data_IF_012568236837
#
_entry.id   IF_012568236837
#
_cell.length_a   1.000
_cell.length_b   1.000
_cell.length_c   1.000
_cell.angle_alpha   90.00
_cell.angle_beta   90.00
_cell.angle_gamma   90.00
#
_symmetry.space_group_name_H-M   'P 1'
#
loop_
_entity.id
_entity.type
_entity.pdbx_description
1 polymer ?
#
# COMPACT_ATOMS: atom_id res chain seq x y z
N UNK A 1 -22.43 -56.07 57.02
CA UNK A 1 -21.16 -55.65 57.55
C UNK A 1 -19.68 -54.72 56.81
N UNK A 2 -20.07 -53.39 57.09
CA UNK A 2 -19.45 -52.17 56.80
C UNK A 2 -17.76 -52.47 56.98
N UNK A 3 -17.13 -52.27 55.89
CA UNK A 3 -15.78 -51.35 56.25
C UNK A 3 -15.79 -50.41 54.98
N UNK A 4 -16.41 -48.74 55.83
CA UNK A 4 -15.91 -48.17 54.52
C UNK A 4 -14.00 -46.72 54.94
N UNK A 5 -13.95 -46.99 54.00
CA UNK A 5 -12.78 -45.45 53.69
C UNK A 5 -14.06 -44.61 53.09
N UNK A 6 -13.68 -43.21 53.96
CA UNK A 6 -14.68 -42.06 53.16
C UNK A 6 -12.98 -40.98 52.98
N UNK A 7 -13.63 -40.25 52.19
CA UNK A 7 -12.57 -38.76 51.87
C UNK A 7 -11.65 -39.14 51.26
N UNK A 8 -11.09 -37.68 50.45
CA UNK A 8 -12.03 -36.47 49.85
C UNK A 8 -10.95 -36.01 48.76
N UNK A 9 -11.70 -35.61 48.02
CA UNK A 9 -11.76 -34.61 47.07
C UNK A 9 -10.25 -34.01 46.87
N UNK A 10 -10.10 -33.98 45.13
CA UNK A 10 -9.29 -33.02 44.60
C UNK A 10 -8.75 -32.96 43.27
N UNK A 11 -10.40 -32.68 42.34
CA UNK A 11 -9.95 -32.38 40.81
C UNK A 11 -9.18 -31.37 40.74
N UNK A 12 -7.75 -31.54 40.23
CA UNK A 12 -7.17 -30.83 39.51
C UNK A 12 -6.19 -31.65 38.46
N UNK A 13 -6.22 -31.24 37.20
CA UNK A 13 -6.01 -29.73 36.54
C UNK A 13 -6.36 -29.95 34.87
N UNK A 14 -7.32 -29.49 34.85
CA UNK A 14 -7.54 -29.72 33.02
C UNK A 14 -6.62 -28.61 32.83
N UNK A 15 -5.69 -28.65 32.25
CA UNK A 15 -4.69 -27.95 31.50
C UNK A 15 -5.31 -26.99 31.10
N UNK A 16 -5.52 -25.17 30.95
CA UNK A 16 -5.97 -24.92 29.96
C UNK A 16 -4.90 -25.00 29.04
N UNK A 17 -5.39 -25.21 27.83
CA UNK A 17 -5.34 -25.22 26.50
C UNK A 17 -5.37 -23.12 26.40
N UNK A 18 -4.83 -22.56 26.99
CA UNK A 18 -4.53 -20.92 26.30
C UNK A 18 -4.22 -21.66 24.63
N UNK A 19 -5.23 -21.18 23.60
CA UNK A 19 -5.41 -21.06 22.38
C UNK A 19 -4.66 -19.23 22.80
N UNK A 20 -3.92 -19.05 22.23
CA UNK A 20 -3.77 -17.81 22.18
C UNK A 20 -4.88 -16.75 21.38
N UNK A 21 -5.72 -16.35 21.65
CA UNK A 21 -6.39 -15.24 21.12
C UNK A 21 -5.28 -14.51 20.19
N UNK A 22 -5.01 -14.91 18.86
CA UNK A 22 -4.48 -13.65 18.09
C UNK A 22 -4.98 -12.73 18.87
N UNK A 23 -4.24 -11.42 19.30
CA UNK A 23 -4.65 -10.60 19.62
C UNK A 23 -4.17 -10.11 18.06
N UNK A 24 -4.93 -9.61 17.63
CA UNK A 24 -4.65 -9.24 16.17
C UNK A 24 -4.85 -7.82 16.26
N UNK A 25 -3.89 -7.26 16.93
CA UNK A 25 -3.38 -5.70 16.86
C UNK A 25 -2.57 -5.98 15.87
N UNK A 26 -3.27 -6.02 14.46
CA UNK A 26 -2.89 -6.10 13.58
C UNK A 26 -2.51 -4.35 13.20
N UNK A 27 -1.24 -3.78 13.23
CA UNK A 27 -1.09 -2.31 11.87
C UNK A 27 -1.78 -3.22 10.75
N UNK A 28 -2.81 -2.27 10.92
CA UNK A 28 -3.85 -2.74 9.76
C UNK A 28 -3.83 -1.98 8.63
N UNK A 29 -2.76 -0.74 8.58
CA UNK A 29 -2.29 -0.49 7.07
C UNK A 29 -2.12 -1.68 6.58
N UNK A 30 -2.75 -1.58 5.20
CA UNK A 30 -2.26 -3.01 4.57
C UNK A 30 -2.64 -2.41 2.75
N UNK A 31 -2.11 -3.08 2.11
CA UNK A 31 -2.11 -2.73 0.72
C UNK A 31 -2.06 -4.00 0.26
N UNK A 32 -3.31 -4.60 -0.68
CA UNK A 32 -3.60 -5.94 -1.16
C UNK A 32 -3.90 -5.59 -2.08
N UNK A 33 -3.48 -7.15 -3.37
CA UNK A 33 -3.85 -6.68 -4.65
C UNK A 33 -5.25 -7.24 -5.08
N UNK A 34 -5.79 -6.52 -5.55
CA UNK A 34 -6.95 -6.99 -6.08
C UNK A 34 -7.51 -8.06 -7.04
N UNK A 35 -6.65 -8.89 -8.10
CA UNK A 35 -6.13 -9.55 -8.57
C UNK A 35 -6.41 -8.84 -9.94
N UNK A 36 -6.63 -7.90 -10.52
CA UNK A 36 -7.03 -7.21 -11.37
C UNK A 36 -5.27 -7.02 -12.07
N UNK A 37 -4.76 -7.53 -13.05
CA UNK A 37 -3.66 -6.98 -14.06
C UNK A 37 -3.70 -5.78 -14.86
N UNK A 38 -2.60 -5.43 -15.33
CA UNK A 38 -2.26 -4.39 -16.00
C UNK A 38 -1.35 -5.49 -17.43
N UNK A 39 -1.78 -5.58 -18.29
CA UNK A 39 -0.97 -5.58 -19.47
C UNK A 39 -1.53 -4.82 -20.87
N UNK A 40 -0.19 -4.29 -21.46
CA UNK A 40 -0.14 -3.80 -22.54
C UNK A 40 0.86 -4.63 -23.81
N UNK A 41 0.29 -4.61 -24.88
CA UNK A 41 0.79 -5.48 -26.19
C UNK A 41 1.37 -4.33 -26.76
N UNK A 42 2.35 -4.55 -27.59
CA UNK A 42 3.63 -4.03 -28.35
C UNK A 42 2.59 -3.68 -29.87
N UNK A 43 2.10 -5.33 -30.25
CA UNK A 43 1.31 -4.86 -31.44
C UNK A 43 0.62 -4.25 -31.80
N UNK A 44 0.71 -3.58 -32.96
CA UNK A 44 -0.47 -2.45 -33.59
C UNK A 44 -1.61 -3.16 -33.37
N UNK A 45 -2.31 -1.95 -32.80
CA UNK A 45 -4.19 -2.04 -32.39
C UNK A 45 -4.39 -2.01 -31.15
N UNK A 46 -5.39 -1.91 -31.01
CA UNK A 46 -6.37 -2.21 -29.53
C UNK A 46 -6.13 -3.90 -29.24
N UNK A 47 -5.42 -4.03 -28.31
CA UNK A 47 -5.26 -5.33 -27.46
C UNK A 47 -5.94 -5.85 -26.15
N UNK A 48 -7.57 -6.25 -26.33
CA UNK A 48 -8.15 -6.29 -25.13
C UNK A 48 -9.60 -7.08 -25.88
N UNK A 49 -10.16 -7.96 -25.03
CA UNK A 49 -10.88 -8.95 -25.28
C UNK A 49 -12.57 -8.43 -26.01
N UNK A 50 -12.57 -7.00 -26.28
CA UNK A 50 -13.80 -6.47 -27.20
C UNK A 50 -13.31 -6.28 -28.68
N UNK A 51 -11.69 -5.54 -29.28
CA UNK A 51 -11.22 -5.20 -29.76
C UNK A 51 -10.83 -6.45 -30.77
N UNK A 52 -9.98 -6.94 -30.12
CA UNK A 52 -8.89 -8.02 -30.90
C UNK A 52 -9.27 -9.61 -29.74
N UNK A 53 -10.96 -10.40 -29.91
CA UNK A 53 -11.32 -11.37 -29.61
C UNK A 53 -10.22 -12.31 -29.82
N UNK A 54 -9.04 -12.27 -30.58
CA UNK A 54 -8.59 -13.77 -31.31
C UNK A 54 -7.20 -12.87 -31.82
N UNK A 55 -6.00 -13.49 -31.59
CA UNK A 55 -5.81 -14.93 -30.66
C UNK A 55 -6.18 -14.97 -29.32
N UNK A 56 -5.97 -16.12 -28.96
CA UNK A 56 -6.12 -15.38 -27.07
C UNK A 56 -5.38 -14.66 -26.47
N UNK A 57 -4.11 -14.02 -26.99
CA UNK A 57 -2.87 -13.37 -25.99
C UNK A 57 -3.26 -11.99 -26.50
N UNK A 58 -3.69 -11.41 -26.97
CA UNK A 58 -4.65 -9.88 -28.00
C UNK A 58 -5.82 -10.17 -27.31
N UNK A 59 -6.63 -11.23 -26.59
CA UNK A 59 -7.92 -10.67 -26.08
C UNK A 59 -7.85 -10.58 -24.45
N UNK A 60 -6.73 -11.17 -24.08
CA UNK A 60 -6.28 -11.18 -22.55
C UNK A 60 -5.11 -9.60 -22.21
N UNK A 61 -5.01 -8.95 -23.07
CA UNK A 61 -4.49 -7.39 -22.93
C UNK A 61 -5.40 -6.69 -22.18
N UNK A 62 -4.56 -5.68 -21.68
CA UNK A 62 -6.08 -4.66 -21.38
C UNK A 62 -5.84 -3.39 -22.29
N UNK A 63 -5.57 -2.90 -23.42
CA UNK A 63 -5.24 -1.99 -24.13
C UNK A 63 -6.36 -1.27 -23.99
N UNK A 64 -6.04 0.41 -23.72
CA UNK A 64 -6.82 1.48 -24.09
C UNK A 64 -6.26 2.30 -24.84
N UNK A 65 -6.83 3.04 -25.54
CA UNK A 65 -6.68 4.63 -26.18
C UNK A 65 -5.92 5.65 -25.34
N UNK A 66 -4.63 6.09 -26.19
CA UNK A 66 -3.91 6.79 -25.65
C UNK A 66 -4.54 8.11 -25.04
N UNK A 67 -5.72 8.76 -25.80
CA UNK A 67 -6.97 10.00 -25.60
C UNK A 67 -7.45 9.60 -24.15
N UNK A 68 -7.83 8.78 -23.94
CA UNK A 68 -8.31 7.92 -22.67
C UNK A 68 -7.33 8.03 -21.66
N UNK A 69 -6.05 8.53 -21.29
CA UNK A 69 -5.00 8.80 -20.24
C UNK A 69 -5.46 9.84 -19.14
N UNK A 70 -5.55 9.41 -17.68
CA UNK A 70 -5.72 10.77 -17.50
C UNK A 70 -4.84 11.80 -17.56
N UNK A 71 -5.63 13.15 -17.62
CA UNK A 71 -4.73 14.45 -17.64
C UNK A 71 -3.55 14.85 -17.02
N UNK A 72 -3.82 14.63 -15.53
CA UNK A 72 -2.68 14.53 -14.63
C UNK A 72 -1.77 14.12 -15.05
N UNK A 73 -1.55 12.45 -15.66
CA UNK A 73 -0.83 11.60 -15.99
C UNK A 73 -0.29 11.91 -17.45
N UNK A 74 -1.13 12.31 -18.24
CA UNK A 74 -0.54 13.05 -19.73
C UNK A 74 0.16 13.80 -19.76
N UNK A 75 -0.32 15.54 -18.95
CA UNK A 75 0.23 16.91 -18.93
C UNK A 75 1.78 16.30 -17.94
N UNK A 76 1.87 15.08 -16.77
CA UNK A 76 3.04 15.39 -16.36
C UNK A 76 4.14 14.57 -17.35
N UNK A 77 3.83 13.23 -17.92
CA UNK A 77 4.95 12.87 -19.30
C UNK A 77 4.55 13.41 -20.14
N UNK A 78 4.50 14.85 -20.41
CA UNK A 78 4.62 16.00 -21.44
C UNK A 78 5.64 16.65 -20.88
N UNK A 79 5.65 17.43 -19.62
CA UNK A 79 6.05 18.28 -18.99
C UNK A 79 7.71 17.54 -18.31
N UNK A 80 7.85 15.80 -18.72
CA UNK A 80 9.08 14.88 -18.20
C UNK A 80 9.62 15.01 -19.63
N UNK A 81 8.94 15.46 -20.88
CA UNK A 81 9.91 15.17 -22.28
C UNK A 81 9.28 13.36 -22.82
N UNK A 82 8.72 12.50 -22.33
CA UNK A 82 8.13 11.32 -22.41
C UNK A 82 8.52 11.13 -24.60
N UNK A 83 7.70 12.27 -24.82
CA UNK A 83 7.95 11.83 -26.74
C UNK A 83 6.50 11.27 -26.94
N UNK A 84 6.63 10.67 -27.98
CA UNK A 84 5.36 10.18 -28.91
C UNK A 84 4.79 8.61 -27.92
N UNK A 85 3.69 8.74 -26.97
CA UNK A 85 3.57 7.19 -26.71
C UNK A 85 2.94 6.13 -28.35
N UNK A 86 3.31 5.20 -27.83
CA UNK A 86 3.32 3.84 -28.60
C UNK A 86 1.64 3.24 -28.43
N UNK A 87 1.55 2.61 -26.93
CA UNK A 87 0.79 2.18 -26.86
C UNK A 87 0.18 2.43 -24.84
N UNK A 88 -1.23 1.77 -24.65
CA UNK A 88 -1.44 2.04 -23.02
C UNK A 88 -2.35 1.55 -23.03
N UNK A 89 -2.31 0.48 -21.43
CA UNK A 89 -3.35 -0.08 -20.88
C UNK A 89 -3.81 0.57 -19.50
N UNK A 90 -4.67 -0.38 -19.13
CA UNK A 90 -5.41 0.19 -18.33
C UNK A 90 -6.05 -0.95 -17.42
N UNK A 91 -5.52 -1.55 -16.08
CA UNK A 91 -5.82 -2.49 -14.83
C UNK A 91 -7.09 -2.61 -15.14
N UNK A 92 -7.29 -4.04 -15.95
CA UNK A 92 -8.76 -4.40 -15.73
C UNK A 92 -9.69 -4.20 -16.91
N UNK A 93 -8.44 -3.61 -17.71
CA UNK A 93 -9.85 -3.31 -19.00
C UNK A 93 -10.17 -3.84 -20.09
N UNK A 94 -11.13 -4.25 -20.73
CA UNK A 94 -11.83 -5.45 -21.34
C UNK A 94 -11.94 -4.76 -22.90
N UNK A 95 -12.28 -3.24 -23.12
CA UNK A 95 -12.69 -2.80 -24.32
C UNK A 95 -14.25 -2.66 -24.13
N UNK A 96 -14.88 -3.41 -23.22
CA UNK A 96 -16.48 -3.27 -23.28
C UNK A 96 -16.97 -1.94 -23.02
N UNK A 97 -17.80 -1.49 -23.74
CA UNK A 97 -18.55 -0.15 -23.59
C UNK A 97 -18.57 0.63 -22.12
N UNK A 98 -17.95 1.64 -21.62
CA UNK A 98 -18.77 1.72 -19.98
C UNK A 98 -17.11 1.08 -18.99
N UNK A 99 -16.98 0.10 -19.87
CA UNK A 99 -15.70 -0.67 -18.88
C UNK A 99 -14.67 0.97 -18.54
N UNK A 100 -14.46 1.35 -17.45
CA UNK A 100 -13.37 1.68 -16.76
C UNK A 100 -11.91 1.04 -16.14
N UNK A 101 -11.73 -0.09 -16.04
CA UNK A 101 -11.14 -0.78 -15.66
C UNK A 101 -11.46 -0.80 -14.31
N UNK A 102 -10.31 -1.95 -13.76
CA UNK A 102 -10.91 -2.15 -12.36
C UNK A 102 -9.64 -1.69 -11.26
N UNK A 103 -9.85 -1.42 -9.96
CA UNK A 103 -8.45 -1.02 -8.91
C UNK A 103 -7.82 -2.81 -9.22
N UNK A 104 -6.42 -2.26 -9.37
CA UNK A 104 -5.77 -3.07 -9.09
C UNK A 104 -4.99 -3.23 -7.86
N UNK A 105 -5.39 -2.44 -6.65
CA UNK A 105 -5.17 -3.01 -5.40
C UNK A 105 -6.15 -1.96 -4.31
N UNK A 106 -6.59 -2.24 -3.08
CA UNK A 106 -7.11 -1.89 -2.43
C UNK A 106 -6.32 -1.52 -0.83
N UNK A 107 -6.29 -0.50 -0.42
CA UNK A 107 -5.97 0.01 0.78
C UNK A 107 -6.42 0.31 1.76
N UNK A 108 -5.94 -0.26 3.11
CA UNK A 108 -6.68 -0.04 4.12
C UNK A 108 -6.13 0.84 5.20
N UNK A 109 -6.98 1.88 5.93
CA UNK A 109 -6.47 2.29 7.04
C UNK A 109 -6.30 1.72 8.82
N UNK A 110 -5.46 2.06 9.17
CA UNK A 110 -5.49 1.99 10.96
C UNK A 110 -6.78 2.12 11.39
N UNK A 111 -7.25 2.00 12.07
CA UNK A 111 -8.61 2.17 12.91
C UNK A 111 -8.59 3.29 13.82
N UNK A 112 -9.30 4.30 13.03
CA UNK A 112 -8.93 5.43 13.34
C UNK A 112 -8.01 6.58 12.36
N UNK A 113 -7.14 6.06 11.83
CA UNK A 113 -6.54 6.47 10.81
C UNK A 113 -7.21 7.01 9.24
N UNK A 114 -6.51 8.10 8.61
CA UNK A 114 -7.09 7.75 7.11
C UNK A 114 -5.34 7.65 6.30
N UNK A 115 -6.14 7.08 5.29
CA UNK A 115 -4.79 7.17 4.11
C UNK A 115 -4.59 8.50 3.34
N UNK A 116 -3.28 8.83 3.48
CA UNK A 116 -3.24 10.11 3.08
C UNK A 116 -1.95 9.79 2.02
N UNK A 117 -1.46 9.10 1.21
CA UNK A 117 -0.85 8.89 0.04
C UNK A 117 -0.92 7.72 -0.48
N UNK A 118 -0.58 6.70 -1.78
CA UNK A 118 -0.25 6.08 -2.43
C UNK A 118 0.82 5.58 -3.24
N UNK A 119 1.78 5.41 -3.51
CA UNK A 119 2.78 5.36 -4.10
C UNK A 119 3.92 4.49 -4.93
N UNK A 120 4.33 4.51 -5.57
CA UNK A 120 5.17 4.01 -6.42
C UNK A 120 7.06 3.21 -5.33
N UNK A 121 6.80 2.09 -5.14
CA UNK A 121 8.48 2.13 -3.77
C UNK A 121 9.00 0.99 -4.62
N UNK A 122 9.86 0.84 -4.12
CA UNK A 122 11.24 -0.24 -4.06
C UNK A 122 10.34 -1.58 -2.73
N UNK A 123 11.49 -2.43 -2.61
CA UNK A 123 10.80 -3.33 -1.58
C UNK A 123 11.04 -3.02 0.17
N UNK A 124 11.47 -1.76 0.22
CA UNK A 124 11.63 -1.51 1.28
C UNK A 124 11.12 0.02 1.62
N UNK A 125 10.02 0.12 0.80
CA UNK A 125 8.91 1.18 1.03
C UNK A 125 9.64 2.67 0.84
N UNK A 126 10.85 2.94 0.11
CA UNK A 126 11.42 3.97 -0.51
C UNK A 126 10.95 4.12 -1.99
N UNK A 127 11.16 5.39 -2.29
CA UNK A 127 10.45 5.63 -3.70
C UNK A 127 12.10 5.14 -4.82
N UNK A 128 11.74 4.92 -5.51
CA UNK A 128 12.27 4.15 -6.63
C UNK A 128 13.54 5.09 -7.13
N UNK A 129 14.55 5.37 -7.24
CA UNK A 129 15.78 5.71 -7.60
C UNK A 129 16.60 5.60 -8.61
N UNK A 130 16.86 5.27 -9.90
CA UNK A 130 17.87 4.80 -10.54
C UNK A 130 17.66 3.05 -10.13
N UNK A 131 16.60 2.68 -10.38
CA UNK A 131 16.28 0.71 -9.23
C UNK A 131 16.64 0.14 -10.82
N UNK A 132 17.58 -0.89 -11.16
CA UNK A 132 17.18 -1.40 -12.57
C UNK A 132 16.09 -2.46 -12.55
N UNK A 133 15.38 -2.33 -13.24
CA UNK A 133 14.34 -2.89 -13.70
C UNK A 133 14.37 -4.76 -14.17
N UNK A 134 15.79 -4.66 -14.50
CA UNK A 134 16.10 -5.67 -15.23
C UNK A 134 15.11 -5.66 -16.55
N UNK A 135 14.86 -5.05 -17.47
CA UNK A 135 14.37 -5.00 -18.79
C UNK A 135 15.17 -4.40 -19.50
N UNK A 136 15.48 -3.96 -20.48
CA UNK A 136 15.95 -3.57 -21.63
C UNK A 136 15.26 -3.07 -22.62
N UNK A 137 15.71 -1.45 -23.39
CA UNK A 137 15.48 -1.70 -24.73
C UNK A 137 15.85 -2.10 -25.75
N UNK A 138 14.83 -2.15 -26.85
CA UNK A 138 15.23 -3.04 -27.97
C UNK A 138 16.73 -2.98 -28.50
N UNK A 139 17.85 -2.30 -28.34
CA UNK A 139 18.81 -2.14 -28.81
C UNK A 139 19.82 -1.93 -27.17
N UNK A 140 19.38 -2.82 -26.34
CA UNK A 140 20.06 -3.54 -25.04
C UNK A 140 20.28 -2.53 -23.96
N UNK A 141 20.10 -1.20 -23.82
CA UNK A 141 20.22 -0.45 -23.27
C UNK A 141 19.23 -0.47 -21.88
N UNK A 142 19.75 -0.98 -20.46
CA UNK A 142 18.98 -0.71 -19.44
C UNK A 142 17.92 -0.01 -18.86
N UNK A 143 17.09 -0.20 -18.47
CA UNK A 143 15.52 0.47 -18.03
C UNK A 143 15.65 0.71 -16.83
N UNK A 144 15.89 1.94 -15.98
CA UNK A 144 16.30 2.73 -15.16
C UNK A 144 14.97 3.45 -14.35
N UNK A 145 14.01 2.30 -13.16
CA UNK A 145 13.21 3.44 -12.33
C UNK A 145 12.99 4.10 -11.61
N UNK A 146 12.26 4.97 -11.55
CA UNK A 146 12.03 6.38 -11.22
C UNK A 146 10.81 6.24 -10.55
N UNK A 147 10.54 6.70 -9.47
CA UNK A 147 9.56 7.14 -8.87
C UNK A 147 9.21 9.29 -9.00
N UNK A 148 8.28 9.33 -9.76
CA UNK A 148 8.19 10.79 -10.03
C UNK A 148 8.36 11.66 -8.88
N UNK A 149 9.15 13.14 -8.70
CA UNK A 149 9.49 13.67 -7.67
C UNK A 149 8.51 14.70 -7.64
N UNK A 150 7.29 15.03 -8.56
CA UNK A 150 6.45 16.20 -8.41
C UNK A 150 4.93 15.44 -8.26
N UNK A 151 5.22 14.00 -8.66
CA UNK A 151 3.43 12.98 -8.12
C UNK A 151 3.90 11.54 -8.09
N UNK A 152 4.56 11.26 -6.84
CA UNK A 152 4.83 10.14 -6.22
C UNK A 152 4.18 8.85 -7.03
N UNK A 153 2.33 8.52 -7.29
CA UNK A 153 1.96 7.89 -8.38
C UNK A 153 2.39 7.72 -9.64
N UNK A 154 3.37 8.36 -10.13
CA UNK A 154 4.20 8.09 -11.14
C UNK A 154 5.27 7.40 -11.25
N UNK A 155 5.66 6.17 -11.75
CA UNK A 155 6.57 5.62 -12.28
C UNK A 155 7.10 5.94 -13.56
N UNK A 156 8.68 5.76 -13.89
CA UNK A 156 9.46 5.98 -14.95
C UNK A 156 10.09 5.05 -15.32
N UNK A 157 10.42 4.60 -16.24
CA UNK A 157 11.41 3.86 -16.61
C UNK A 157 11.99 4.48 -17.72
N UNK A 158 13.78 5.12 -17.42
CA UNK A 158 14.41 5.66 -18.05
C UNK A 158 15.91 4.62 -18.62
N UNK A 159 16.08 5.07 -20.17
CA UNK A 159 16.89 4.29 -21.11
C UNK A 159 18.43 4.67 -20.04
N UNK A 160 18.99 3.73 -19.05
CA UNK A 160 20.37 4.40 -19.17
C UNK A 160 20.96 5.32 -17.69
N UNK A 161 19.84 6.04 -17.34
CA UNK A 161 20.24 7.10 -16.93
C UNK A 161 19.09 7.83 -16.25
N UNK A 162 19.16 8.58 -14.87
CA UNK A 162 17.87 9.61 -14.63
C UNK A 162 17.48 11.00 -15.40
N UNK A 163 18.83 10.92 -16.36
CA UNK A 163 18.58 11.56 -17.78
C UNK A 163 17.81 11.26 -18.92
N UNK A 164 18.04 9.91 -18.88
CA UNK A 164 17.61 9.25 -19.85
C UNK A 164 15.93 9.56 -20.71
N UNK A 165 16.16 8.65 -21.78
CA UNK A 165 14.96 8.98 -22.63
C UNK A 165 13.86 7.70 -21.88
N UNK A 166 12.52 8.44 -21.79
CA UNK A 166 11.60 7.68 -20.94
C UNK A 166 10.92 6.65 -22.28
N UNK A 167 11.36 5.42 -21.67
CA UNK A 167 10.70 3.87 -22.21
C UNK A 167 9.28 3.41 -22.18
N UNK A 168 8.72 3.77 -20.72
CA UNK A 168 7.76 3.03 -20.28
C UNK A 168 7.28 4.25 -18.94
N UNK A 169 5.91 4.49 -18.63
CA UNK A 169 5.47 5.26 -17.24
C UNK A 169 4.76 4.14 -16.95
N UNK A 170 4.91 4.17 -15.73
CA UNK A 170 2.79 4.06 -15.10
C UNK A 170 2.66 4.87 -13.85
N UNK A 171 0.98 4.65 -13.95
CA UNK A 171 0.52 5.64 -12.91
C UNK A 171 -0.26 5.05 -12.11
N UNK A 172 -0.56 5.40 -10.88
CA UNK A 172 -1.62 5.29 -9.89
C UNK A 172 -2.70 6.29 -9.98
N UNK A 173 -4.16 6.03 -10.39
CA UNK A 173 -5.04 6.49 -10.41
C UNK A 173 -6.37 5.82 -8.93
N UNK A 174 -6.28 6.89 -8.28
CA UNK A 174 -6.88 6.85 -6.80
C UNK A 174 -8.10 6.66 -7.37
N UNK A 175 -8.68 5.99 -5.71
CA UNK A 175 -10.12 5.35 -5.90
C UNK A 175 -10.88 5.49 -4.65
N UNK A 176 -11.77 5.76 -4.55
CA UNK A 176 -12.57 5.54 -3.12
C UNK A 176 -12.64 7.39 -2.27
N UNK A 177 -13.33 7.43 -1.91
CA UNK A 177 -13.54 8.74 -0.98
C UNK A 177 -14.17 7.80 0.72
N UNK A 178 -13.38 8.25 1.20
CA UNK A 178 -11.75 8.02 1.17
C UNK A 178 -11.27 7.39 0.60
N UNK A 179 -9.78 7.36 0.60
CA UNK A 179 -9.16 6.83 -0.44
C UNK A 179 -8.72 5.29 0.04
N UNK A 180 -9.39 4.52 -0.82
CA UNK A 180 -9.62 2.95 -0.50
C UNK A 180 -8.83 1.92 -1.61
N UNK A 181 -8.35 2.38 -2.64
CA UNK A 181 -7.55 1.78 -3.63
C UNK A 181 -7.18 2.38 -4.67
N UNK A 182 -6.93 1.64 -5.87
CA UNK A 182 -6.16 2.39 -7.15
C UNK A 182 -6.10 1.50 -7.96
N UNK A 183 -6.51 2.10 -9.48
CA UNK A 183 -6.30 1.56 -10.30
C UNK A 183 -4.71 1.88 -11.12
N UNK A 184 -4.24 1.05 -11.56
CA UNK A 184 -3.01 1.07 -12.52
C UNK A 184 -2.98 1.39 -14.62
N UNK A 185 -2.39 2.38 -14.41
CA UNK A 185 -2.14 2.93 -15.96
C UNK A 185 -0.90 2.72 -16.45
N UNK A 186 -0.72 2.00 -17.34
CA UNK A 186 0.17 1.93 -18.12
C UNK A 186 0.70 2.85 -19.26
N UNK A 187 1.88 3.16 -20.24
CA UNK A 187 2.04 3.92 -21.52
C UNK A 187 3.71 3.55 -21.52
N UNK A 188 3.68 3.09 -23.26
CA UNK A 188 5.06 2.91 -23.52
C UNK A 188 5.10 3.83 -24.54
N UNK A 189 6.58 4.07 -25.05
CA UNK A 189 7.19 4.77 -25.47
C UNK A 189 8.38 4.53 -26.43
N UNK A 190 8.66 3.44 -26.03
CA UNK A 190 10.02 2.83 -26.88
C UNK A 190 9.55 1.54 -27.32
N UNK A 191 10.01 0.29 -27.60
CA UNK A 191 9.15 -1.34 -28.01
C UNK A 191 11.20 -1.15 -26.77
N UNK A 192 10.46 -2.81 -26.00
CA UNK A 192 10.88 -2.97 -24.60
C UNK A 192 12.18 -4.93 -25.89
N UNK A 193 12.74 -5.05 -25.14
CA UNK A 193 13.51 -6.04 -25.48
C UNK A 193 12.94 -7.80 -25.16
N UNK A 194 12.31 -8.05 -25.87
CA UNK A 194 11.65 -9.55 -25.22
C UNK A 194 13.21 -11.05 -25.47
N UNK A 195 12.54 -11.82 -24.56
CA UNK A 195 13.74 -12.90 -24.66
C UNK A 195 13.43 -13.79 -26.04
N UNK A 196 12.12 -14.26 -26.56
CA UNK A 196 11.76 -14.56 -27.64
C UNK A 196 11.41 -13.95 -28.75
N UNK A 197 12.07 -13.45 -29.55
CA UNK A 197 11.85 -12.47 -30.95
C UNK A 197 10.71 -13.30 -31.63
N UNK A 198 10.52 -14.96 -31.59
CA UNK A 198 9.90 -15.50 -32.59
C UNK A 198 7.95 -15.95 -32.23
N UNK A 199 7.86 -15.49 -30.31
CA UNK A 199 6.87 -15.35 -30.29
C UNK A 199 5.78 -14.09 -29.86
N UNK A 200 4.83 -13.87 -30.16
CA UNK A 200 4.05 -12.21 -30.22
C UNK A 200 4.21 -12.01 -28.58
N UNK A 201 3.48 -13.26 -28.33
CA UNK A 201 3.36 -12.71 -26.84
C UNK A 201 3.77 -13.01 -25.69
N UNK A 202 5.20 -13.11 -26.28
CA UNK A 202 6.61 -13.35 -25.21
C UNK A 202 6.24 -12.11 -23.93
N UNK A 203 6.30 -12.56 -22.55
CA UNK A 203 5.62 -10.89 -22.00
C UNK A 203 6.77 -10.81 -20.59
N UNK A 204 7.43 -9.78 -21.01
CA UNK A 204 7.90 -9.03 -19.86
C UNK A 204 7.33 -8.57 -19.01
N UNK A 205 7.89 -7.94 -17.30
CA UNK A 205 7.67 -7.77 -16.38
C UNK A 205 8.21 -7.23 -15.12
N UNK A 206 7.74 -6.32 -14.33
CA UNK A 206 8.66 -5.74 -13.24
C UNK A 206 8.01 -6.38 -11.72
N UNK A 207 7.96 -7.91 -11.73
CA UNK A 207 8.17 -8.20 -10.63
C UNK A 207 9.12 -8.19 -10.03
N UNK A 208 8.65 -8.28 -8.07
CA UNK A 208 9.43 -7.78 -7.35
C UNK A 208 10.89 -6.66 -7.86
N UNK A 209 10.05 -5.98 -8.49
CA UNK A 209 11.01 -4.82 -8.96
C UNK A 209 10.36 -3.38 -8.35
N UNK A 210 8.49 -3.39 -8.29
CA UNK A 210 7.93 -2.16 -7.78
C UNK A 210 7.09 -2.87 -7.02
N UNK A 211 6.66 -2.01 -6.19
CA UNK A 211 5.44 -2.14 -5.08
C UNK A 211 4.79 -0.95 -5.17
N UNK A 212 3.40 -1.00 -4.60
CA UNK A 212 3.07 0.25 -3.78
C UNK A 212 2.99 -0.02 -2.67
N UNK A 213 3.14 1.25 -2.02
CA UNK A 213 3.24 1.91 -0.76
C UNK A 213 1.86 2.37 -0.26
N UNK A 214 2.03 2.57 0.66
CA UNK A 214 0.69 3.56 1.22
C UNK A 214 0.92 4.41 2.62
N UNK A 215 0.76 5.19 2.23
CA UNK A 215 0.86 6.57 3.79
C UNK A 215 -0.47 6.89 4.83
N UNK A 216 -0.46 6.58 5.78
CA UNK A 216 -1.68 6.96 6.54
C UNK A 216 -1.03 8.35 7.73
N UNK A 217 -2.25 9.28 7.96
CA UNK A 217 -2.19 9.72 9.30
C UNK A 217 -3.23 8.96 10.41
N UNK A 218 -2.69 8.72 11.70
CA UNK A 218 -3.40 8.74 12.79
C UNK A 218 -3.44 9.89 13.70
N UNK A 219 -4.97 9.83 13.74
CA UNK A 219 -5.49 11.12 14.43
C UNK A 219 -5.57 10.85 16.00
N UNK A 220 -4.37 12.17 16.33
CA UNK A 220 -3.98 11.65 17.79
C UNK A 220 -4.70 12.69 18.51
N UNK A 221 -5.68 12.90 19.60
CA UNK A 221 -6.28 13.67 20.72
C UNK A 221 -6.58 13.32 22.02
N UNK A 222 -6.16 14.54 22.19
CA UNK A 222 -6.58 14.63 23.94
C UNK A 222 -8.43 15.54 24.47
N UNK A 223 -8.80 15.55 23.31
CA UNK A 223 -10.43 15.93 23.80
C UNK A 223 -10.97 15.12 24.44
N UNK A 224 -11.39 15.67 25.48
CA UNK A 224 -11.80 15.16 26.77
C UNK A 224 -11.68 14.48 27.51
N UNK A 225 -9.83 14.16 27.72
CA UNK A 225 -9.52 14.06 28.49
C UNK A 225 -9.47 13.96 29.69
N UNK A 226 -9.88 13.71 30.72
CA UNK A 226 -10.43 14.07 32.26
C UNK A 226 -9.45 15.29 32.69
N UNK A 227 -9.42 16.47 33.10
CA UNK A 227 -8.58 17.22 33.85
C UNK A 227 -8.34 16.89 34.85
N UNK A 228 -6.98 16.78 35.69
CA UNK A 228 -6.60 17.24 37.16
C UNK A 228 -6.59 15.72 37.86
N UNK A 229 -6.37 15.17 37.58
CA UNK A 229 -5.85 13.55 38.03
C UNK A 229 -4.93 12.37 37.86
N UNK A 230 -4.31 12.89 36.45
CA UNK A 230 -3.27 11.71 35.78
C UNK A 230 -2.10 12.26 35.81
N UNK A 231 -1.01 11.63 36.27
CA UNK A 231 0.86 12.22 36.42
C UNK A 231 0.77 11.90 34.75
N UNK A 232 0.37 10.69 34.46
CA UNK A 232 0.74 10.55 32.53
C UNK A 232 -0.28 10.24 32.01
N UNK A 233 -0.89 10.24 30.73
CA UNK A 233 -2.07 9.49 29.97
C UNK A 233 -1.32 8.49 29.37
N UNK A 234 -1.67 7.23 29.67
CA UNK A 234 -1.38 5.75 28.31
C UNK A 234 -2.41 5.67 27.19
N UNK A 235 -1.87 5.99 26.08
CA UNK A 235 -2.22 5.35 24.69
C UNK A 235 -1.92 3.75 24.60
N UNK A 236 -2.93 3.47 24.69
CA UNK A 236 -2.58 1.49 24.57
C UNK A 236 -3.39 1.41 22.66
N UNK A 237 -3.24 0.17 22.10
CA UNK A 237 -3.84 0.25 20.83
C UNK A 237 -5.08 -0.16 21.60
N UNK A 238 -5.77 0.03 20.65
CA UNK A 238 -7.67 -0.39 20.80
C UNK A 238 -7.76 -1.58 21.09
N UNK A 239 -8.87 -1.87 22.00
CA UNK A 239 -8.97 -3.06 22.68
C UNK A 239 -7.82 -3.67 23.24
N UNK A 240 -6.63 -3.04 23.68
CA UNK A 240 -6.11 -3.78 24.54
C UNK A 240 -6.48 -3.71 26.04
N UNK A 241 -6.15 -4.86 26.34
CA UNK A 241 -6.85 -5.31 28.15
C UNK A 241 -5.44 -5.83 28.95
N UNK A 242 -5.55 -5.18 29.97
CA UNK A 242 -4.92 -5.51 31.27
C UNK A 242 -4.49 -6.80 31.66
N UNK A 243 -3.11 -7.99 31.29
CA UNK A 243 -2.58 -8.74 31.65
C UNK A 243 -3.37 -9.16 33.17
N UNK A 244 -2.70 -10.46 33.63
CA UNK A 244 -2.69 -10.93 34.93
C UNK A 244 -1.90 -9.89 35.74
N UNK A 245 -0.79 -9.06 35.81
CA UNK A 245 0.10 -8.14 36.49
C UNK A 245 -0.52 -6.53 35.97
N UNK A 246 -1.53 -6.64 35.17
CA UNK A 246 -2.50 -5.10 35.14
C UNK A 246 -1.84 -4.20 34.74
N UNK A 247 -0.75 -4.62 33.80
CA UNK A 247 0.17 -4.17 32.69
C UNK A 247 -0.75 -4.15 31.43
N UNK A 248 -0.94 -3.44 31.02
CA UNK A 248 -1.68 -3.22 29.40
C UNK A 248 -0.18 -2.99 28.46
N UNK A 249 -0.80 -4.31 27.41
CA UNK A 249 0.58 -4.22 26.24
C UNK A 249 0.09 -3.62 25.00
N UNK A 250 0.95 -3.28 24.64
CA UNK A 250 1.10 -2.38 23.39
C UNK A 250 0.65 -0.84 23.69
N UNK A 251 1.52 -0.64 24.66
CA UNK A 251 1.65 1.09 24.58
C UNK A 251 2.09 1.65 23.93
N UNK A 252 1.44 2.18 23.07
CA UNK A 252 1.80 3.55 21.84
C UNK A 252 2.62 4.68 22.25
N UNK A 253 2.26 5.18 22.93
CA UNK A 253 2.29 6.83 23.76
C UNK A 253 2.19 6.46 25.47
N UNK A 254 3.13 7.14 25.95
CA UNK A 254 2.39 7.73 27.39
C UNK A 254 3.16 9.29 26.91
N UNK A 255 2.00 10.31 27.77
CA UNK A 255 1.88 11.26 27.39
C UNK A 255 2.08 11.71 28.89
N UNK A 256 3.29 12.69 29.43
CA UNK A 256 3.60 13.57 30.42
C UNK A 256 3.67 14.87 30.43
N UNK A 257 3.09 15.57 31.41
CA UNK A 257 3.07 17.26 31.42
C UNK A 257 4.52 17.35 31.23
N UNK A 258 4.44 18.98 30.48
CA UNK A 258 6.18 19.33 30.78
C UNK A 258 6.75 19.61 31.48
N UNK A 259 5.94 19.71 32.81
CA UNK A 259 6.71 19.80 34.08
C UNK A 259 5.30 19.54 35.44
N UNK A 260 5.92 17.80 35.30
CA UNK A 260 5.21 16.79 36.18
C UNK A 260 5.03 17.78 37.58
N UNK A 261 4.56 17.27 38.50
CA UNK A 261 4.64 17.80 39.98
C UNK A 261 5.04 16.57 40.77
N UNK A 262 6.36 16.86 41.36
CA UNK A 262 6.87 16.00 42.37
C UNK A 262 6.17 15.31 43.06
N UNK A 263 5.15 14.63 43.16
CA UNK A 263 4.07 13.86 44.52
C UNK A 263 4.89 13.83 45.28
N UNK A 264 6.17 13.15 45.55
CA UNK A 264 6.80 13.01 46.69
C UNK A 264 7.95 13.88 47.72
N UNK A 265 7.76 15.15 46.60
CA UNK A 265 8.40 16.48 47.62
C UNK A 265 7.13 17.54 47.86
N UNK A 266 5.82 17.68 47.68
CA UNK A 266 4.66 18.41 48.28
C UNK A 266 3.40 17.38 48.71
N UNK A 267 3.00 18.22 49.63
CA UNK A 267 1.59 18.38 50.35
C UNK A 267 0.81 19.25 49.60
N UNK A 268 0.96 19.40 48.15
CA UNK A 268 -0.03 20.28 47.83
C UNK A 268 -1.04 19.64 46.50
N UNK A 269 -1.89 19.93 46.62
CA UNK A 269 -3.39 19.06 46.08
C UNK A 269 -3.18 19.58 44.64
N UNK A 270 -3.04 19.15 43.60
CA UNK A 270 -3.60 19.35 42.66
C UNK A 270 -4.53 20.45 41.82
N UNK A 271 -4.20 21.46 41.34
CA UNK A 271 -4.75 23.15 40.91
C UNK A 271 -4.97 22.83 39.49
N UNK A 272 -6.29 23.58 39.52
CA UNK A 272 -6.46 24.18 38.18
C UNK A 272 -5.27 24.62 37.22
N UNK A 273 -4.08 24.92 37.40
CA UNK A 273 -2.94 25.04 36.51
C UNK A 273 -2.23 24.24 36.26
N UNK A 274 -2.37 22.61 36.68
CA UNK A 274 -2.25 21.89 36.14
C UNK A 274 -3.02 20.78 35.19
N UNK A 275 -2.19 21.15 33.95
CA UNK A 275 -2.49 20.16 32.64
C UNK A 275 -1.52 19.60 32.06
N UNK A 276 -2.19 18.75 31.24
CA UNK A 276 -1.33 18.00 30.57
C UNK A 276 -1.21 18.42 28.87
#
# INVERSE_FOLDING_TARGET
>A
MATGEQNSSLTGDPTPLYIPTLDSVVNALSVVTSGASVTLDETAGLQNSTATPSPAGDADDNDILLASLPSTFSTRLTALGAGTAMGAALSGYTGAVGNTGSNAFSVTADPGATITNVSFVDSTGALLNGVDSGLDTLDGTSILLYTDTSNDNILVGRAGSASGAIVFAAYIEETGSPLSGGKIWTVEYQPLKHPDATNPDDAVNLLNKVFIGAGQDAEFSLANAPSGQQLFLMFTTAGATADANGRIPGVSIVVTGRDPLDQSASSAAITSADTV
#
